data_IF_658523791944
#
_entry.id   IF_658523791944
#
_cell.length_a   1.000
_cell.length_b   1.000
_cell.length_c   1.000
_cell.angle_alpha   90.00
_cell.angle_beta   90.00
_cell.angle_gamma   90.00
#
_symmetry.space_group_name_H-M   'P 1'
#
loop_
_entity.id
_entity.type
_entity.pdbx_description
1 polymer ?
#
# COMPACT_ATOMS: atom_id res chain seq x y z
N UNK A 1 -52.95 68.44 31.07
CA UNK A 1 -53.35 67.41 32.20
C UNK A 1 -53.63 66.38 30.38
N UNK A 2 -52.83 65.05 30.11
CA UNK A 2 -52.73 63.89 29.32
C UNK A 2 -52.63 63.59 28.00
N UNK A 3 -52.68 62.44 27.43
CA UNK A 3 -52.51 61.08 27.45
C UNK A 3 -51.60 60.81 26.60
N UNK A 4 -50.25 60.14 27.12
CA UNK A 4 -49.61 58.39 26.92
C UNK A 4 -50.24 58.12 25.11
N UNK A 5 -50.05 57.47 24.60
CA UNK A 5 -48.60 56.75 24.52
C UNK A 5 -48.34 55.91 22.99
N UNK A 6 -47.71 55.81 22.09
CA UNK A 6 -47.77 55.19 21.00
C UNK A 6 -45.87 54.76 20.65
N UNK A 7 -45.90 53.20 20.66
CA UNK A 7 -44.52 52.53 20.77
C UNK A 7 -43.88 52.25 19.38
N UNK A 8 -42.63 52.27 19.45
CA UNK A 8 -42.23 51.91 18.51
C UNK A 8 -40.29 51.01 19.20
N UNK A 9 -40.61 49.86 19.08
CA UNK A 9 -39.14 49.23 19.49
C UNK A 9 -38.39 49.26 18.11
N UNK A 10 -37.15 49.98 18.50
CA UNK A 10 -36.19 49.27 17.34
C UNK A 10 -35.08 48.64 18.04
N UNK A 11 -35.24 47.05 17.03
CA UNK A 11 -34.35 46.26 17.54
C UNK A 11 -32.90 46.63 17.27
N UNK A 12 -31.98 46.09 17.91
CA UNK A 12 -30.51 46.03 17.84
C UNK A 12 -30.19 44.95 17.78
N UNK A 13 -29.49 44.75 16.16
CA UNK A 13 -28.84 43.17 15.73
C UNK A 13 -27.74 43.80 15.35
N UNK A 14 -26.92 43.34 16.66
CA UNK A 14 -25.05 43.21 16.50
C UNK A 14 -24.47 42.14 16.21
N UNK A 15 -24.23 42.17 14.60
CA UNK A 15 -24.29 40.63 14.00
C UNK A 15 -22.71 40.27 15.24
N UNK A 16 -22.58 39.11 15.63
CA UNK A 16 -21.59 38.05 16.07
C UNK A 16 -20.97 37.27 15.10
N UNK A 17 -19.73 38.23 15.06
CA UNK A 17 -18.72 37.45 14.09
C UNK A 17 -17.82 36.43 15.11
N UNK A 18 -18.13 35.48 15.06
CA UNK A 18 -17.33 34.18 15.22
C UNK A 18 -16.40 33.57 14.52
N UNK A 19 -15.13 33.19 14.98
CA UNK A 19 -14.73 32.30 14.21
C UNK A 19 -14.52 31.14 13.86
N UNK A 20 -14.88 30.53 12.63
CA UNK A 20 -14.99 29.30 12.04
C UNK A 20 -14.14 28.60 12.90
N UNK A 21 -14.59 27.66 14.11
CA UNK A 21 -13.86 26.82 14.34
C UNK A 21 -13.68 25.29 13.37
N UNK A 22 -12.33 24.92 12.68
CA UNK A 22 -12.63 23.82 11.99
C UNK A 22 -12.83 22.54 12.89
N UNK A 23 -13.93 22.10 12.45
CA UNK A 23 -13.84 20.72 13.39
C UNK A 23 -13.15 19.96 13.10
N UNK A 24 -12.35 19.39 13.63
CA UNK A 24 -11.87 18.33 13.12
C UNK A 24 -12.52 17.03 13.57
N UNK A 25 -12.60 16.32 12.68
CA UNK A 25 -14.14 15.15 12.22
C UNK A 25 -13.46 14.13 12.85
N UNK A 26 -14.36 13.17 14.21
CA UNK A 26 -13.65 11.59 14.51
C UNK A 26 -12.91 11.12 13.90
N UNK A 27 -11.82 9.92 14.73
CA UNK A 27 -10.89 9.26 13.91
C UNK A 27 -10.95 8.25 13.34
N UNK A 28 -12.21 8.27 12.53
CA UNK A 28 -12.38 7.42 11.25
C UNK A 28 -12.28 7.79 9.68
N UNK A 29 -11.66 6.87 9.14
CA UNK A 29 -11.54 6.87 7.56
C UNK A 29 -12.92 7.13 6.81
N UNK A 30 -12.94 7.89 5.82
CA UNK A 30 -13.88 8.18 5.40
C UNK A 30 -14.83 6.98 4.92
N UNK A 31 -16.49 7.00 4.96
CA UNK A 31 -17.25 5.86 4.23
C UNK A 31 -17.23 5.70 3.39
N UNK A 32 -16.71 4.23 3.08
CA UNK A 32 -16.88 3.34 1.94
C UNK A 32 -15.30 2.84 1.85
N UNK A 33 -14.46 3.28 2.50
CA UNK A 33 -13.17 2.55 2.97
C UNK A 33 -13.46 1.12 3.24
N UNK A 34 -12.57 0.07 2.85
CA UNK A 34 -13.09 -1.21 2.74
C UNK A 34 -12.58 -1.78 4.48
N UNK A 35 -11.84 -1.08 4.81
CA UNK A 35 -11.10 -1.65 6.06
C UNK A 35 -10.68 -0.63 7.03
N UNK A 36 -11.97 -0.88 8.22
CA UNK A 36 -12.05 0.46 9.18
C UNK A 36 -10.90 0.73 10.42
N UNK A 37 -9.60 0.06 10.28
CA UNK A 37 -8.61 -0.41 10.89
C UNK A 37 -7.38 -0.31 9.76
N UNK A 38 -7.29 0.34 8.63
CA UNK A 38 -5.61 0.32 7.89
C UNK A 38 -5.10 1.91 7.92
N UNK A 39 -5.39 2.87 8.63
CA UNK A 39 -5.03 3.80 8.61
C UNK A 39 -5.62 4.87 7.74
N UNK A 40 -6.72 4.52 6.79
CA UNK A 40 -7.01 5.00 5.77
C UNK A 40 -6.37 4.94 4.14
N UNK A 41 -5.72 3.30 4.37
CA UNK A 41 -4.86 3.30 3.34
C UNK A 41 -5.95 2.66 1.76
N UNK A 42 -5.66 3.18 0.92
CA UNK A 42 -6.90 2.44 -0.01
C UNK A 42 -5.97 0.94 -0.44
N UNK A 43 -6.80 0.12 -0.80
CA UNK A 43 -7.05 -1.11 -0.86
C UNK A 43 -6.28 -1.48 -2.34
N UNK A 44 -4.93 -1.94 -2.23
CA UNK A 44 -3.93 -1.75 -3.66
C UNK A 44 -2.68 -1.13 -3.07
N UNK A 45 -2.54 0.13 -2.18
CA UNK A 45 -1.90 0.88 -1.59
C UNK A 45 -0.30 0.37 -0.39
N UNK A 46 -1.63 -0.56 0.07
CA UNK A 46 -0.92 -0.52 1.64
C UNK A 46 0.55 -1.60 1.21
N UNK A 47 0.80 -2.22 -0.17
CA UNK A 47 1.86 -3.28 -0.61
C UNK A 47 3.26 -2.35 -0.44
N UNK A 48 3.17 -0.87 -0.66
CA UNK A 48 4.77 -0.07 -0.63
C UNK A 48 4.71 0.36 0.56
N UNK A 49 5.51 -0.72 1.86
CA UNK A 49 6.22 -0.07 2.61
C UNK A 49 7.47 -0.63 1.97
N UNK A 50 7.93 0.83 1.35
CA UNK A 50 9.78 1.07 1.01
C UNK A 50 10.39 1.14 2.42
N UNK A 51 10.58 -0.32 2.90
CA UNK A 51 11.37 -0.17 4.07
C UNK A 51 12.52 0.85 3.95
N UNK A 52 12.64 1.82 4.32
CA UNK A 52 13.91 2.89 4.34
C UNK A 52 14.01 3.15 5.91
N UNK A 53 14.30 2.12 6.50
CA UNK A 53 15.30 1.83 7.65
C UNK A 53 16.61 1.68 7.31
N UNK A 54 17.59 2.90 7.90
CA UNK A 54 18.67 2.78 7.61
C UNK A 54 20.09 2.07 7.74
N UNK A 55 19.32 0.71 8.30
CA UNK A 55 20.41 -0.37 8.79
C UNK A 55 20.19 -1.76 7.78
N UNK A 56 19.82 -1.41 6.97
CA UNK A 56 18.78 -3.10 6.01
C UNK A 56 20.05 -2.94 5.09
N UNK A 57 21.86 -2.81 4.86
CA UNK A 57 22.38 -2.97 3.93
C UNK A 57 22.64 -4.56 3.43
N UNK A 58 22.30 -5.31 3.79
CA UNK A 58 22.34 -6.96 3.95
C UNK A 58 20.68 -7.69 3.54
N UNK A 59 19.52 -6.74 3.77
CA UNK A 59 18.64 -7.41 3.75
C UNK A 59 18.31 -7.68 2.23
N UNK A 60 18.71 -8.84 1.85
CA UNK A 60 17.88 -9.51 0.92
C UNK A 60 16.27 -9.90 0.54
N UNK A 61 15.55 -9.20 -0.05
CA UNK A 61 14.58 -8.93 -0.78
C UNK A 61 14.05 -10.69 -1.28
N UNK A 62 12.98 -11.04 -0.83
CA UNK A 62 12.58 -11.98 -1.72
C UNK A 62 10.94 -12.01 -2.45
N UNK A 63 11.03 -12.16 -3.51
CA UNK A 63 9.53 -11.85 -3.92
C UNK A 63 8.71 -13.08 -3.29
N UNK A 64 7.27 -12.76 -3.74
CA UNK A 64 6.11 -13.47 -3.24
C UNK A 64 5.55 -13.92 -4.22
N UNK A 65 4.47 -14.42 -4.06
CA UNK A 65 3.79 -15.98 -5.03
C UNK A 65 2.88 -13.96 -5.89
N UNK A 66 2.35 -13.87 -7.39
CA UNK A 66 1.67 -12.78 -7.51
C UNK A 66 2.34 -11.54 -7.77
N UNK A 67 3.35 -11.09 -6.85
CA UNK A 67 4.45 -10.16 -7.60
C UNK A 67 5.11 -10.33 -8.59
N UNK A 68 5.48 -9.40 -9.17
CA UNK A 68 6.44 -9.03 -10.26
C UNK A 68 7.72 -8.48 -10.55
N UNK A 69 8.64 -9.14 -10.71
CA UNK A 69 10.16 -9.60 -10.70
C UNK A 69 10.69 -8.30 -11.34
N UNK A 70 11.00 -6.89 -11.25
CA UNK A 70 10.80 -5.86 -12.50
C UNK A 70 12.78 -6.08 -12.50
N UNK A 71 13.48 -6.40 -11.60
CA UNK A 71 14.93 -5.84 -11.60
C UNK A 71 16.12 -7.36 -11.00
N UNK A 72 16.91 -7.27 -10.71
CA UNK A 72 18.13 -8.08 -10.25
C UNK A 72 18.01 -9.74 -10.48
N UNK A 73 17.40 -10.00 -11.78
CA UNK A 73 17.33 -11.18 -11.84
C UNK A 73 18.59 -12.26 -13.06
N UNK A 74 18.30 -13.68 -13.02
CA UNK A 74 18.77 -13.84 -13.96
C UNK A 74 17.77 -15.44 -14.76
N UNK A 75 17.86 -15.36 -15.82
CA UNK A 75 17.13 -16.40 -16.48
C UNK A 75 17.66 -17.43 -16.27
N UNK A 76 17.52 -18.75 -16.04
CA UNK A 76 17.74 -20.34 -16.17
C UNK A 76 17.41 -20.42 -16.91
N UNK A 77 18.23 -20.72 -18.05
CA UNK A 77 18.11 -21.26 -19.44
C UNK A 77 18.30 -23.03 -19.82
N UNK A 78 18.50 -23.21 -18.45
CA UNK A 78 19.05 -24.68 -18.38
C UNK A 78 18.10 -25.49 -17.17
N UNK A 79 16.94 -25.37 -16.53
CA UNK A 79 16.57 -25.82 -15.59
C UNK A 79 17.08 -27.16 -15.48
N UNK A 80 16.91 -27.82 -16.67
CA UNK A 80 16.97 -30.14 -16.43
C UNK A 80 18.52 -29.77 -15.27
N UNK A 81 19.69 -28.98 -15.34
CA UNK A 81 20.80 -29.21 -14.77
C UNK A 81 20.49 -29.19 -13.02
N UNK A 82 19.19 -28.46 -12.64
CA UNK A 82 18.54 -28.17 -11.23
C UNK A 82 17.43 -29.32 -10.68
N UNK A 83 17.03 -30.01 -11.37
CA UNK A 83 15.90 -31.13 -11.22
C UNK A 83 14.56 -30.49 -11.98
N UNK A 84 14.95 -29.22 -12.57
CA UNK A 84 13.22 -28.56 -12.82
C UNK A 84 12.83 -28.69 -14.09
N UNK A 85 11.83 -28.99 -14.30
CA UNK A 85 10.36 -28.69 -15.76
C UNK A 85 10.77 -27.94 -16.93
N UNK A 86 11.84 -28.22 -17.70
CA UNK A 86 12.17 -27.59 -18.81
C UNK A 86 10.91 -26.49 -19.40
N UNK A 87 9.61 -26.63 -19.41
CA UNK A 87 8.60 -26.37 -19.89
C UNK A 87 8.12 -25.31 -19.51
N UNK A 88 8.37 -24.69 -17.66
CA UNK A 88 8.81 -23.24 -17.41
C UNK A 88 9.56 -22.49 -17.42
N UNK A 89 9.30 -21.18 -17.14
CA UNK A 89 10.55 -19.89 -16.78
C UNK A 89 10.68 -19.71 -15.93
N UNK A 90 12.02 -19.98 -15.30
CA UNK A 90 12.91 -19.64 -14.34
C UNK A 90 13.44 -18.37 -13.98
N UNK A 91 13.28 -17.69 -13.11
CA UNK A 91 14.26 -17.12 -12.03
C UNK A 91 14.73 -16.97 -11.42
N UNK A 92 16.21 -16.66 -11.70
CA UNK A 92 16.99 -16.47 -10.00
C UNK A 92 17.24 -14.82 -9.74
N UNK A 93 16.65 -14.59 -8.39
CA UNK A 93 17.22 -13.23 -7.88
C UNK A 93 17.66 -13.74 -6.68
N UNK A 94 19.07 -13.42 -6.35
CA UNK A 94 19.96 -12.96 -5.33
C UNK A 94 20.15 -14.91 -5.71
N UNK A 95 19.75 -15.68 -4.20
CA UNK A 95 19.81 -16.64 -3.91
C UNK A 95 18.36 -17.80 -4.09
N UNK A 96 17.80 -17.28 -4.13
CA UNK A 96 16.41 -17.75 -4.61
C UNK A 96 15.62 -18.05 -6.00
N UNK A 97 15.57 -19.07 -6.73
CA UNK A 97 14.89 -19.46 -8.07
C UNK A 97 13.18 -19.25 -7.39
N UNK A 98 12.18 -18.40 -8.83
CA UNK A 98 11.20 -18.49 -8.88
C UNK A 98 10.84 -18.69 -9.81
N UNK A 99 9.77 -19.74 -9.98
CA UNK A 99 8.89 -19.85 -10.88
C UNK A 99 8.13 -18.62 -11.57
N UNK A 100 8.02 -18.24 -12.35
CA UNK A 100 7.60 -16.99 -13.53
C UNK A 100 6.72 -17.12 -14.11
N UNK A 101 6.14 -16.14 -14.53
CA UNK A 101 4.48 -16.32 -16.11
C UNK A 101 5.96 -15.34 -17.15
N UNK A 102 6.12 -15.96 -18.03
CA UNK A 102 7.05 -15.35 -18.92
C UNK A 102 6.63 -13.91 -19.55
N UNK A 103 5.45 -13.65 -19.69
CA UNK A 103 4.66 -13.00 -20.62
C UNK A 103 4.55 -11.73 -19.38
N UNK A 104 4.09 -11.50 -18.21
CA UNK A 104 4.23 -10.65 -17.18
C UNK A 104 5.26 -10.48 -16.13
N UNK A 105 6.15 -11.12 -15.89
CA UNK A 105 6.77 -11.12 -15.01
C UNK A 105 6.37 -11.59 -13.62
N UNK A 106 4.97 -12.43 -13.59
CA UNK A 106 4.71 -12.68 -12.10
C UNK A 106 5.34 -14.21 -11.72
N UNK A 107 5.56 -14.11 -10.21
CA UNK A 107 5.82 -15.53 -9.60
C UNK A 107 4.80 -16.14 -9.26
N UNK A 108 4.71 -17.08 -9.72
CA UNK A 108 3.82 -17.93 -9.83
C UNK A 108 4.01 -18.83 -8.72
N UNK A 109 5.39 -19.66 -8.53
CA UNK A 109 5.64 -20.39 -7.74
C UNK A 109 7.29 -20.01 -6.98
N UNK A 110 7.26 -20.37 -5.87
CA UNK A 110 8.86 -19.83 -5.26
C UNK A 110 9.15 -21.34 -4.69
N UNK A 111 10.19 -21.73 -5.89
CA UNK A 111 10.98 -23.34 -5.39
C UNK A 111 12.26 -23.47 -4.74
N UNK A 112 12.92 -21.97 -4.29
CA UNK A 112 13.54 -22.15 -2.92
C UNK A 112 15.05 -21.95 -3.23
N UNK A 113 16.09 -22.03 -2.55
CA UNK A 113 17.58 -21.46 -2.75
C UNK A 113 17.99 -22.69 -3.74
N UNK A 114 19.07 -21.96 -4.39
CA UNK A 114 19.87 -22.68 -5.80
C UNK A 114 20.63 -23.96 -4.77
N UNK A 115 21.06 -23.78 -3.85
CA UNK A 115 22.21 -24.86 -3.20
C UNK A 115 21.53 -26.06 -2.56
N UNK A 116 19.71 -25.64 -2.29
CA UNK A 116 18.90 -26.57 -1.99
C UNK A 116 18.41 -27.69 -3.42
N UNK A 117 19.30 -26.56 -4.72
CA UNK A 117 18.41 -27.76 -5.77
C UNK A 117 19.53 -28.31 -6.68
N UNK A 118 20.67 -28.37 -5.83
CA UNK A 118 21.92 -29.10 -6.34
C UNK A 118 22.31 -30.52 -5.80
N UNK A 119 21.74 -30.90 -4.73
CA UNK A 119 21.56 -32.04 -3.93
C UNK A 119 21.07 -33.05 -4.16
#
# INVERSE_FOLDING_TARGET
MGRTLAIALLSTVTALSLPLAASASPKGCPPGLAKKHNGCNPPGLAKKKTVRDRDDRDRVYRYRIGERISDDYVILREPRDYGLVPDYTYYRSNDTVYRVDPETRKVLDVIGAVSALLD
#
